data_IF_492381777948
#
_entry.id   IF_492381777948
#
_cell.length_a   1.000
_cell.length_b   1.000
_cell.length_c   1.000
_cell.angle_alpha   90.00
_cell.angle_beta   90.00
_cell.angle_gamma   90.00
#
_symmetry.space_group_name_H-M   'P 1'
#
loop_
_entity.id
_entity.type
_entity.pdbx_description
1 polymer ?
#
# COMPACT_ATOMS: atom_id res chain seq x y z
N UNK A 1 5.24 -4.16 -0.02
CA UNK A 1 4.24 -2.50 0.53
C UNK A 1 3.24 -3.57 1.20
N UNK A 2 2.44 -4.71 0.76
CA UNK A 2 1.47 -5.31 1.43
C UNK A 2 1.50 -5.28 3.44
N UNK A 3 2.63 -5.52 3.54
CA UNK A 3 3.00 -5.28 5.23
C UNK A 3 3.44 -4.18 5.75
N UNK A 4 3.80 -3.50 5.22
CA UNK A 4 3.64 -2.13 5.53
C UNK A 4 2.24 -1.77 5.43
N UNK A 5 1.54 -1.83 4.58
CA UNK A 5 0.26 -1.38 4.67
C UNK A 5 -0.35 -1.80 5.67
N UNK A 6 -0.41 -3.24 5.79
CA UNK A 6 -0.61 -4.13 7.57
C UNK A 6 -0.38 -3.57 8.53
N UNK A 7 1.08 -3.06 8.34
CA UNK A 7 1.58 -2.64 9.40
C UNK A 7 0.75 -1.61 10.28
N UNK A 8 1.03 -0.58 9.08
CA UNK A 8 0.26 0.55 9.81
C UNK A 8 -1.23 0.65 9.95
N UNK A 9 -2.02 -0.42 9.85
CA UNK A 9 -3.76 -0.29 10.25
C UNK A 9 -4.38 -0.26 8.76
N UNK A 10 -3.93 -0.54 7.42
CA UNK A 10 -4.46 -0.59 6.72
C UNK A 10 -5.00 -2.16 6.65
N UNK A 11 -6.36 -2.75 5.95
CA UNK A 11 -6.83 -4.02 5.71
C UNK A 11 -7.31 -4.26 4.12
N UNK A 12 -6.88 -5.60 3.72
CA UNK A 12 -7.65 -5.96 2.68
C UNK A 12 -9.09 -5.76 2.46
N UNK A 13 -9.65 -4.63 1.97
CA UNK A 13 -11.24 -4.89 1.99
C UNK A 13 -12.12 -5.82 0.80
N UNK A 14 -11.04 -5.74 -0.11
CA UNK A 14 -11.92 -6.71 -1.14
C UNK A 14 -10.53 -6.65 -2.44
N UNK A 15 -10.91 -7.66 -3.25
CA UNK A 15 -9.76 -7.99 -4.40
C UNK A 15 -10.31 -8.28 -5.47
N UNK A 16 -10.29 -7.75 -6.89
CA UNK A 16 -10.71 -7.96 -8.27
C UNK A 16 -9.83 -8.08 -8.99
N UNK A 17 -10.24 -8.82 -10.08
CA UNK A 17 -9.22 -9.20 -11.01
C UNK A 17 -7.66 -9.23 -10.53
N UNK A 18 -6.64 -8.60 -10.66
CA UNK A 18 -5.30 -8.41 -10.50
C UNK A 18 -5.11 -6.97 -9.59
N UNK A 19 -6.75 -6.32 -8.96
CA UNK A 19 -6.00 -5.61 -7.98
C UNK A 19 -6.83 -6.01 -6.19
N UNK A 20 -5.56 -5.15 -5.81
CA UNK A 20 -6.16 -5.47 -4.23
C UNK A 20 -6.32 -4.28 -3.51
N UNK A 21 -7.55 -3.81 -2.75
CA UNK A 21 -8.11 -2.56 -2.14
C UNK A 21 -7.79 -2.54 -0.91
N UNK A 22 -7.15 -2.01 -0.72
CA UNK A 22 -6.96 -1.32 0.78
C UNK A 22 -7.61 -0.11 1.67
N UNK A 23 -7.41 -0.53 2.67
CA UNK A 23 -8.41 0.72 3.49
C UNK A 23 -8.04 0.90 4.77
N UNK A 24 -7.91 1.83 5.30
CA UNK A 24 -7.39 2.20 6.60
C UNK A 24 -8.79 2.55 7.35
N UNK A 25 -8.48 2.73 8.71
CA UNK A 25 -10.30 2.72 9.79
C UNK A 25 -10.10 4.42 9.25
N UNK A 26 -9.60 5.26 9.33
CA UNK A 26 -9.57 6.53 9.43
C UNK A 26 -10.15 6.97 8.01
N UNK A 27 -10.11 6.21 6.75
CA UNK A 27 -11.05 6.40 5.71
C UNK A 27 -10.19 6.94 4.78
N UNK A 28 -8.39 6.33 4.73
CA UNK A 28 -7.86 6.14 3.53
C UNK A 28 -7.81 5.16 2.94
N UNK A 29 -7.81 5.24 1.86
CA UNK A 29 -7.69 3.88 0.77
C UNK A 29 -6.48 3.60 -0.45
N UNK A 30 -6.12 2.95 -0.61
CA UNK A 30 -5.28 2.62 -1.83
C UNK A 30 -5.47 0.79 -2.46
N UNK A 31 -4.76 1.54 -3.79
CA UNK A 31 -4.88 -0.16 -4.47
C UNK A 31 -3.63 -0.56 -5.26
N UNK A 32 -3.47 -1.77 -5.05
CA UNK A 32 -1.76 -2.50 -4.78
C UNK A 32 -2.29 -3.54 -6.16
N UNK A 33 -1.60 -3.66 -7.01
CA UNK A 33 -1.32 -4.63 -7.59
C UNK A 33 -0.98 -6.16 -7.28
N UNK A 34 -1.97 -6.85 -7.76
CA UNK A 34 -1.55 -8.62 -7.40
C UNK A 34 -0.93 -8.88 -8.31
N UNK A 35 0.59 -8.96 -8.31
CA UNK A 35 1.09 -9.58 -8.75
C UNK A 35 2.27 -10.04 -7.84
N UNK A 36 2.01 -11.38 -8.14
CA UNK A 36 3.17 -12.02 -6.56
C UNK A 36 4.00 -12.25 -7.69
N UNK A 37 5.72 -12.09 -6.65
CA UNK A 37 7.44 -11.98 -7.32
C UNK A 37 7.30 -10.99 -7.80
N UNK A 38 7.16 -10.14 -8.32
CA UNK A 38 7.35 -8.70 -9.09
C UNK A 38 7.06 -7.22 -7.54
N UNK A 39 8.21 -6.84 -7.77
CA UNK A 39 8.23 -5.22 -6.79
C UNK A 39 7.18 -4.45 -7.77
N UNK A 40 6.96 -3.79 -6.78
CA UNK A 40 6.54 -2.34 -7.70
C UNK A 40 7.68 -0.94 -7.89
N UNK A 41 6.98 -0.68 -9.01
CA UNK A 41 7.78 0.42 -9.49
C UNK A 41 7.70 1.71 -8.65
N UNK A 42 9.16 2.43 -8.48
CA UNK A 42 9.33 3.31 -8.10
C UNK A 42 8.05 4.49 -8.36
N UNK A 43 7.82 4.88 -9.38
CA UNK A 43 6.57 5.41 -9.36
C UNK A 43 5.10 5.01 -8.94
N UNK A 44 4.92 4.06 -8.45
CA UNK A 44 3.71 3.29 -8.71
C UNK A 44 4.02 3.73 -6.61
N UNK A 45 4.99 3.32 -6.53
CA UNK A 45 5.27 3.28 -4.99
C UNK A 45 5.09 4.86 -4.17
N UNK A 46 5.65 5.92 -4.78
CA UNK A 46 5.21 6.97 -4.65
C UNK A 46 3.76 7.48 -4.60
N UNK A 47 3.19 7.21 -5.38
CA UNK A 47 1.66 7.23 -5.32
C UNK A 47 0.59 6.82 -4.64
N UNK A 48 1.27 5.47 -4.31
CA UNK A 48 0.67 4.71 -3.12
C UNK A 48 0.61 5.23 -1.48
N UNK A 49 2.20 6.31 -1.56
CA UNK A 49 2.54 7.14 -0.54
C UNK A 49 1.83 7.96 -0.46
N UNK A 50 1.67 8.50 -1.43
CA UNK A 50 0.89 9.78 -1.35
C UNK A 50 -0.63 9.79 -1.30
N UNK A 51 -1.19 8.88 -1.64
CA UNK A 51 -2.64 8.05 -1.54
C UNK A 51 -2.72 8.10 0.13
N UNK A 52 -1.81 7.00 0.76
CA UNK A 52 -2.04 6.84 2.18
C UNK A 52 -1.30 8.03 3.17
N UNK A 53 -0.99 9.30 2.85
CA UNK A 53 -0.81 10.08 2.99
C UNK A 53 0.40 9.81 4.08
N UNK A 54 1.88 9.13 3.87
CA UNK A 54 3.04 8.43 4.50
C UNK A 54 4.36 9.19 3.53
N UNK A 55 5.28 9.79 4.45
CA UNK A 55 6.44 10.67 3.35
C UNK A 55 7.06 8.97 3.23
N UNK A 56 7.71 9.12 2.20
CA UNK A 56 9.13 8.13 1.73
C UNK A 56 10.01 7.73 3.25
N UNK A 57 10.05 8.95 3.98
CA UNK A 57 10.99 8.20 5.20
C UNK A 57 10.28 7.52 6.15
N UNK A 58 9.19 7.71 5.82
CA UNK A 58 8.66 7.09 7.01
C UNK A 58 8.29 5.60 6.72
N UNK A 59 7.46 5.37 5.30
CA UNK A 59 7.94 4.09 4.71
C UNK A 59 9.37 3.30 4.57
N UNK A 60 10.51 4.23 4.69
CA UNK A 60 11.74 3.53 4.88
C UNK A 60 11.65 2.77 6.36
N UNK A 61 11.25 3.52 7.48
CA UNK A 61 11.09 3.19 8.68
C UNK A 61 10.11 2.14 8.97
N UNK A 62 9.14 1.83 7.89
CA UNK A 62 8.93 0.77 8.33
C UNK A 62 8.87 -0.26 7.58
N UNK A 63 10.05 -0.16 6.88
CA UNK A 63 10.51 -2.00 6.22
C UNK A 63 11.58 -2.21 7.22
N UNK A 64 11.82 -1.57 7.46
CA UNK A 64 12.80 -1.97 8.71
C UNK A 64 12.35 -2.95 9.56
#
# INVERSE_FOLDING_TARGET
MEKVLLHLGFQNTRSKGSHMFYRHHDGRTTTLPNHPGRDLSRPLIREILREIEITPERFVQELX
#
